data_IF_102186937298
#
_entry.id   IF_102186937298
#
_cell.length_a   1.000
_cell.length_b   1.000
_cell.length_c   1.000
_cell.angle_alpha   90.00
_cell.angle_beta   90.00
_cell.angle_gamma   90.00
#
_symmetry.space_group_name_H-M   'P 1'
#
loop_
_entity.id
_entity.type
_entity.pdbx_description
1 polymer ?
#
# COMPACT_ATOMS: atom_id res chain seq x y z
N UNK A 1 31.12 21.61 9.67
CA UNK A 1 29.73 21.07 10.05
C UNK A 1 29.70 19.53 10.24
N UNK A 2 30.84 19.16 9.75
CA UNK A 2 30.68 17.24 10.03
C UNK A 2 30.95 17.21 11.52
N UNK A 3 31.97 18.38 12.33
CA UNK A 3 32.04 18.60 13.74
C UNK A 3 30.95 19.27 14.79
N UNK A 4 30.38 19.93 14.14
CA UNK A 4 28.96 20.17 14.90
C UNK A 4 28.02 19.52 15.03
N UNK A 5 27.75 18.29 13.93
CA UNK A 5 26.48 17.47 14.13
C UNK A 5 26.52 16.56 15.05
N UNK A 6 27.26 16.38 16.31
CA UNK A 6 27.25 15.35 16.91
C UNK A 6 28.24 14.20 16.60
N UNK A 7 29.10 13.91 15.78
CA UNK A 7 29.84 12.64 15.27
C UNK A 7 30.38 12.33 15.99
N UNK A 8 31.27 13.47 16.85
CA UNK A 8 32.34 13.24 18.13
C UNK A 8 31.74 13.74 18.98
N UNK A 9 31.60 12.93 20.02
CA UNK A 9 30.99 13.09 21.56
C UNK A 9 32.22 14.33 22.48
N UNK A 10 31.14 15.49 23.36
CA UNK A 10 32.20 16.52 23.60
C UNK A 10 32.33 17.59 22.68
N UNK A 11 32.22 17.49 21.27
CA UNK A 11 32.45 18.36 20.53
C UNK A 11 30.53 19.43 20.10
N UNK A 12 30.21 20.19 20.33
CA UNK A 12 29.02 21.42 20.27
C UNK A 12 29.64 21.78 18.93
N UNK A 13 28.20 22.83 18.35
CA UNK A 13 28.50 23.12 17.23
C UNK A 13 29.59 24.75 17.72
N UNK A 14 29.32 25.37 18.74
CA UNK A 14 29.96 26.82 19.04
C UNK A 14 32.02 26.02 19.43
N UNK A 15 31.78 24.81 19.82
CA UNK A 15 33.65 24.05 19.98
C UNK A 15 33.94 23.82 18.30
N UNK A 16 32.90 23.13 17.76
CA UNK A 16 33.59 22.71 16.36
C UNK A 16 33.72 24.35 16.07
N UNK A 17 33.05 25.26 15.72
CA UNK A 17 33.48 26.41 15.55
C UNK A 17 34.79 27.23 15.78
N UNK A 18 35.15 27.11 17.13
CA UNK A 18 36.48 27.48 17.59
C UNK A 18 37.51 26.88 17.22
N UNK A 19 37.28 25.14 16.88
CA UNK A 19 38.49 24.61 16.27
C UNK A 19 38.49 24.74 15.03
N UNK A 20 37.53 25.15 14.43
CA UNK A 20 37.88 25.22 12.97
C UNK A 20 38.62 26.89 12.78
N UNK A 21 37.74 27.79 13.53
CA UNK A 21 38.40 29.19 13.70
C UNK A 21 40.11 29.28 13.71
N UNK A 22 40.77 28.21 14.70
CA UNK A 22 42.09 28.36 15.31
C UNK A 22 42.76 27.51 14.16
N UNK A 23 42.26 26.42 13.46
CA UNK A 23 43.35 25.50 12.55
C UNK A 23 42.77 25.52 11.29
N UNK A 24 41.51 26.28 10.96
CA UNK A 24 41.82 26.44 9.13
C UNK A 24 41.25 24.93 8.76
N UNK A 25 42.16 24.86 7.26
CA UNK A 25 41.97 23.81 6.87
C UNK A 25 42.68 22.64 7.13
N UNK A 26 43.75 22.89 8.20
CA UNK A 26 44.77 21.73 8.82
C UNK A 26 43.84 21.09 10.31
N UNK A 27 42.45 21.54 10.75
CA UNK A 27 41.83 21.12 11.56
C UNK A 27 41.84 19.52 12.06
N UNK A 28 41.51 19.00 10.36
CA UNK A 28 41.68 17.22 11.10
C UNK A 28 42.86 16.66 11.02
N UNK A 29 44.08 17.63 10.04
CA UNK A 29 45.47 17.04 10.63
C UNK A 29 45.85 17.20 11.94
N UNK A 30 45.32 18.10 12.57
CA UNK A 30 46.14 18.85 13.94
C UNK A 30 44.77 17.82 14.84
N UNK A 31 44.05 17.38 14.51
CA UNK A 31 43.29 16.62 15.59
C UNK A 31 43.31 15.22 15.30
N UNK A 32 44.04 14.52 14.44
CA UNK A 32 44.46 12.92 13.96
C UNK A 32 45.82 12.97 14.60
N UNK A 33 46.65 13.76 14.36
CA UNK A 33 48.38 13.82 14.15
C UNK A 33 49.15 14.74 15.33
N UNK A 34 48.55 16.05 15.62
CA UNK A 34 48.71 16.41 16.80
C UNK A 34 47.65 16.78 17.91
N UNK A 35 46.98 15.81 18.87
CA UNK A 35 45.74 15.96 18.96
C UNK A 35 46.08 17.35 20.54
N UNK A 36 47.34 17.30 20.82
CA UNK A 36 47.71 18.14 21.86
C UNK A 36 47.23 18.90 21.79
N UNK A 37 47.35 19.46 20.49
CA UNK A 37 47.39 21.53 20.17
C UNK A 37 45.93 21.62 20.82
N UNK A 38 44.74 20.45 20.51
CA UNK A 38 43.16 21.44 20.74
C UNK A 38 43.39 21.89 22.05
N UNK A 39 44.41 21.14 22.65
CA UNK A 39 44.16 21.83 24.57
C UNK A 39 44.96 23.33 24.82
N UNK A 40 45.29 23.76 22.87
CA UNK A 40 45.29 25.47 23.46
C UNK A 40 44.08 25.77 23.07
N UNK A 41 42.89 25.49 22.71
CA UNK A 41 41.56 25.98 22.77
C UNK A 41 40.88 25.86 24.06
N UNK A 42 40.51 27.14 24.49
CA UNK A 42 40.01 26.94 26.03
C UNK A 42 38.65 26.54 25.73
N UNK A 43 38.59 25.65 26.62
CA UNK A 43 37.27 24.25 27.49
C UNK A 43 38.18 23.04 26.74
N UNK A 44 38.94 22.39 25.75
CA UNK A 44 39.53 21.17 25.58
C UNK A 44 40.92 21.26 26.56
N UNK A 45 40.20 20.16 27.79
CA UNK A 45 41.91 19.34 27.94
C UNK A 45 42.75 18.35 27.43
N UNK A 46 43.95 18.15 28.32
CA UNK A 46 44.48 17.15 27.64
C UNK A 46 43.57 15.73 27.44
N UNK A 47 43.24 15.49 27.92
CA UNK A 47 42.03 14.22 28.38
C UNK A 47 41.35 14.38 27.27
N UNK A 48 40.47 15.46 27.23
CA UNK A 48 39.50 15.70 26.08
C UNK A 48 40.10 15.59 24.67
N UNK A 49 40.71 16.50 24.27
CA UNK A 49 41.74 16.00 23.47
C UNK A 49 42.48 14.86 22.44
N UNK A 50 42.52 13.81 23.51
CA UNK A 50 43.11 12.41 23.07
C UNK A 50 41.97 11.28 23.04
N UNK A 51 40.91 11.73 23.93
CA UNK A 51 39.17 11.25 23.56
C UNK A 51 38.77 11.56 22.35
N UNK A 52 38.80 13.27 21.76
CA UNK A 52 38.51 13.73 20.78
C UNK A 52 39.33 12.82 19.39
N UNK A 53 40.90 12.78 19.94
CA UNK A 53 41.40 11.79 18.78
C UNK A 53 41.00 10.34 18.16
N UNK A 54 41.18 10.03 19.46
CA UNK A 54 40.91 8.49 19.28
C UNK A 54 39.26 8.34 18.68
N UNK A 55 38.15 8.71 19.10
CA UNK A 55 37.20 9.06 17.98
C UNK A 55 37.35 9.11 16.89
N UNK A 56 38.21 10.22 16.42
CA UNK A 56 38.34 10.82 15.24
C UNK A 56 39.17 9.56 14.32
N UNK A 57 39.77 8.73 14.78
CA UNK A 57 40.64 7.60 13.83
C UNK A 57 39.85 6.28 13.99
N UNK A 58 38.90 6.06 14.93
CA UNK A 58 37.75 5.22 14.85
C UNK A 58 36.51 5.31 13.84
N UNK A 59 36.19 6.69 13.83
CA UNK A 59 35.65 6.93 12.57
C UNK A 59 35.58 7.94 11.05
N UNK A 60 37.03 7.40 10.76
CA UNK A 60 37.99 7.77 9.81
C UNK A 60 37.01 7.63 8.35
N UNK A 61 36.71 6.71 8.23
CA UNK A 61 36.22 5.87 6.79
C UNK A 61 34.73 6.50 7.30
N UNK A 62 33.69 6.59 8.10
CA UNK A 62 32.45 7.34 7.93
C UNK A 62 32.90 8.83 7.51
N UNK A 63 33.92 9.05 8.08
CA UNK A 63 34.01 11.07 8.12
C UNK A 63 34.41 10.61 6.05
N UNK A 64 35.09 10.35 5.67
CA UNK A 64 35.56 10.32 4.66
C UNK A 64 34.28 9.76 3.17
N UNK A 65 33.43 9.32 3.79
CA UNK A 65 32.15 8.81 3.17
C UNK A 65 31.28 10.08 3.53
N UNK A 66 30.99 10.77 4.61
CA UNK A 66 30.36 12.05 4.63
C UNK A 66 30.42 13.25 3.68
N UNK A 67 32.05 13.12 3.98
CA UNK A 67 32.57 14.79 2.92
C UNK A 67 32.87 14.26 1.52
N UNK A 68 32.54 12.69 1.55
CA UNK A 68 32.41 12.48 -0.33
C UNK A 68 31.13 12.69 -0.68
N UNK A 69 29.88 12.26 -0.07
CA UNK A 69 28.85 12.47 -0.22
C UNK A 69 28.04 13.82 -0.06
N UNK A 70 28.72 15.13 0.79
CA UNK A 70 28.60 16.26 0.53
C UNK A 70 28.43 16.84 -0.56
N UNK A 71 30.35 16.49 -1.27
CA UNK A 71 30.29 16.87 -2.77
C UNK A 71 29.10 17.01 -3.53
N UNK A 72 28.09 15.87 -3.67
CA UNK A 72 26.92 15.37 -4.20
C UNK A 72 25.59 16.18 -3.55
N UNK A 73 26.11 17.13 -2.88
CA UNK A 73 25.00 18.01 -2.23
C UNK A 73 24.02 16.68 -0.92
N UNK A 74 24.07 15.71 -0.79
CA UNK A 74 24.10 15.03 -0.04
C UNK A 74 24.07 15.57 1.35
N UNK A 75 22.37 15.41 1.97
CA UNK A 75 22.55 16.05 3.63
C UNK A 75 23.21 14.78 4.63
N UNK A 76 23.81 15.58 5.72
CA UNK A 76 24.59 14.30 6.70
C UNK A 76 23.70 13.34 7.19
N UNK A 77 22.00 13.68 7.66
CA UNK A 77 21.43 12.38 7.67
C UNK A 77 21.22 11.44 6.87
N UNK A 78 20.84 11.71 5.75
CA UNK A 78 20.89 11.34 4.67
C UNK A 78 21.86 10.39 4.13
N UNK A 79 23.06 10.70 4.44
CA UNK A 79 24.42 10.27 4.44
C UNK A 79 24.62 9.44 4.95
N UNK A 80 24.12 9.44 6.64
CA UNK A 80 24.46 8.23 7.58
C UNK A 80 23.60 7.13 7.34
N UNK A 81 22.13 6.95 6.77
CA UNK A 81 21.45 6.27 6.36
C UNK A 81 22.37 5.25 5.09
N UNK A 82 22.82 5.92 3.71
CA UNK A 82 23.86 5.71 2.97
C UNK A 82 24.47 4.82 3.53
N UNK A 83 25.62 5.75 4.30
CA UNK A 83 26.56 4.86 4.83
C UNK A 83 26.38 3.40 5.91
N UNK A 84 25.12 3.86 6.38
CA UNK A 84 25.26 2.53 7.39
C UNK A 84 25.12 0.94 6.38
N UNK A 85 24.21 1.59 5.23
CA UNK A 85 23.82 0.54 4.41
C UNK A 85 24.57 0.01 3.62
N UNK A 86 25.64 0.73 2.74
CA UNK A 86 26.56 0.42 2.19
C UNK A 86 28.09 0.50 2.25
N UNK A 87 28.19 0.91 3.69
CA UNK A 87 29.75 1.22 4.05
C UNK A 87 30.86 1.79 2.95
N UNK A 88 31.88 1.09 2.59
CA UNK A 88 32.66 1.80 2.10
C UNK A 88 32.30 1.91 0.20
N UNK A 89 31.25 0.93 -0.19
CA UNK A 89 30.65 0.39 -1.50
C UNK A 89 29.79 1.30 -2.04
N UNK A 90 29.66 2.53 -0.61
CA UNK A 90 29.02 3.81 -1.48
C UNK A 90 29.91 4.44 -3.18
N UNK A 91 31.04 4.75 -2.80
CA UNK A 91 31.82 4.92 -4.00
C UNK A 91 31.47 4.50 -5.24
N UNK A 92 31.64 3.17 -5.31
CA UNK A 92 31.52 2.38 -6.60
C UNK A 92 29.94 2.68 -6.54
N UNK A 93 28.80 2.96 -6.09
CA UNK A 93 27.71 3.16 -6.27
C UNK A 93 27.38 4.35 -6.73
N UNK A 94 27.82 5.44 -6.77
CA UNK A 94 27.79 6.64 -6.88
C UNK A 94 28.23 6.77 -8.43
N UNK A 95 29.46 6.68 -8.33
CA UNK A 95 29.87 6.12 -9.68
C UNK A 95 29.21 5.25 -10.65
N UNK A 96 29.13 4.56 -10.53
CA UNK A 96 28.38 3.37 -11.52
C UNK A 96 26.23 3.67 -11.79
N UNK A 97 26.15 3.36 -10.82
CA UNK A 97 24.18 3.46 -10.61
C UNK A 97 23.35 4.34 -9.59
N UNK A 98 23.88 5.49 -9.52
CA UNK A 98 23.36 6.08 -7.94
C UNK A 98 22.08 6.14 -7.87
N UNK A 99 21.34 5.20 -9.37
CA UNK A 99 19.67 4.89 -8.73
C UNK A 99 19.40 3.74 -8.25
N UNK A 100 20.29 3.06 -7.32
CA UNK A 100 20.05 1.83 -6.50
C UNK A 100 19.90 2.86 -5.12
N UNK A 101 20.13 4.35 -4.80
CA UNK A 101 19.87 4.79 -4.00
C UNK A 101 18.47 5.33 -3.51
N UNK A 102 17.51 5.00 -4.75
CA UNK A 102 16.27 4.85 -4.93
C UNK A 102 15.50 3.83 -3.94
N UNK A 103 16.17 2.98 -4.33
CA UNK A 103 15.76 1.43 -4.56
C UNK A 103 16.25 0.80 -2.84
N UNK A 104 16.75 1.14 -2.13
CA UNK A 104 17.63 0.41 -1.01
C UNK A 104 17.46 1.43 -0.15
N UNK A 105 16.97 2.73 0.15
CA UNK A 105 17.43 3.51 0.72
C UNK A 105 15.89 4.13 1.11
N UNK A 106 15.12 4.43 2.33
CA UNK A 106 13.72 4.92 2.63
C UNK A 106 14.04 6.39 2.75
N UNK A 107 13.42 7.17 1.80
CA UNK A 107 13.57 8.66 1.94
C UNK A 107 13.82 8.79 0.18
N UNK A 108 14.68 8.29 -0.22
CA UNK A 108 15.38 8.61 -1.40
C UNK A 108 14.11 8.04 -2.75
N UNK A 109 13.47 9.00 -2.99
CA UNK A 109 12.71 8.86 -4.65
C UNK A 109 13.98 9.04 -5.47
N UNK A 110 13.20 8.40 -6.63
CA UNK A 110 13.73 9.13 -8.09
C UNK A 110 14.47 10.34 -8.28
N UNK A 111 13.50 11.44 -8.12
CA UNK A 111 13.93 12.94 -7.91
C UNK A 111 15.40 13.16 -7.33
N UNK A 112 15.65 12.88 -6.08
CA UNK A 112 16.58 12.98 -4.98
C UNK A 112 17.92 11.99 -5.73
N UNK A 113 17.81 10.62 -6.30
CA UNK A 113 18.97 10.10 -7.04
C UNK A 113 19.11 10.66 -8.24
N UNK A 114 18.26 11.20 -9.71
CA UNK A 114 18.60 11.83 -10.49
C UNK A 114 19.41 13.18 -10.00
N UNK A 115 19.11 13.71 -8.95
CA UNK A 115 19.91 15.04 -8.89
C UNK A 115 21.43 14.82 -8.11
N UNK A 116 21.56 13.54 -7.56
CA UNK A 116 22.54 12.67 -7.28
C UNK A 116 23.41 12.42 -8.62
N UNK A 117 22.76 11.44 -9.29
CA UNK A 117 23.73 11.03 -10.21
C UNK A 117 24.17 12.22 -11.60
N UNK A 118 23.20 13.37 -11.52
CA UNK A 118 23.45 14.46 -12.70
C UNK A 118 24.43 15.16 -11.71
N UNK A 119 24.70 14.95 -10.36
CA UNK A 119 25.93 15.83 -9.81
C UNK A 119 26.99 14.82 -10.46
N UNK A 120 27.13 13.57 -10.05
CA UNK A 120 27.92 12.21 -10.33
C UNK A 120 28.52 12.08 -12.03
N UNK A 121 28.13 13.10 -12.88
CA UNK A 121 27.90 13.21 -14.21
C UNK A 121 27.45 11.74 -14.81
N UNK A 122 26.40 10.79 -14.37
CA UNK A 122 25.65 10.07 -15.04
C UNK A 122 25.06 11.18 -16.34
N UNK A 123 25.08 9.93 -17.70
CA UNK A 123 24.63 10.35 -18.92
C UNK A 123 22.83 10.59 -18.64
N UNK A 124 22.55 11.46 -19.30
CA UNK A 124 20.60 11.76 -19.31
C UNK A 124 20.62 10.64 -19.86
N UNK A 125 20.92 9.78 -20.90
CA UNK A 125 20.02 8.81 -21.27
C UNK A 125 20.89 7.14 -21.04
N UNK A 126 21.65 7.34 -19.67
CA UNK A 126 21.93 5.97 -19.51
C UNK A 126 20.45 5.04 -18.71
N UNK A 127 21.20 3.93 -19.10
CA UNK A 127 19.80 2.98 -18.66
C UNK A 127 19.32 2.47 -17.72
N UNK A 128 20.13 3.37 -16.57
CA UNK A 128 19.67 3.21 -14.91
C UNK A 128 18.73 4.43 -14.95
N UNK A 129 19.19 5.31 -15.24
CA UNK A 129 18.43 6.47 -15.45
C UNK A 129 16.89 6.07 -16.20
N UNK A 130 16.64 5.44 -16.97
CA UNK A 130 15.65 4.72 -17.73
C UNK A 130 15.30 4.03 -17.20
N UNK A 131 15.30 3.08 -16.59
CA UNK A 131 15.19 1.50 -16.08
C UNK A 131 14.55 2.56 -14.83
N UNK A 132 15.32 3.31 -13.77
CA UNK A 132 14.48 4.01 -12.50
C UNK A 132 13.55 5.10 -13.14
N UNK A 133 13.34 5.45 -13.84
CA UNK A 133 12.47 6.42 -14.70
C UNK A 133 11.11 5.79 -14.78
N UNK A 134 10.98 4.65 -15.21
CA UNK A 134 10.16 3.72 -15.90
C UNK A 134 9.14 2.79 -14.25
N UNK A 135 10.24 2.49 -13.80
CA UNK A 135 9.57 2.03 -11.96
C UNK A 135 9.70 2.96 -11.47
N UNK A 136 9.70 4.47 -11.26
CA UNK A 136 8.78 5.41 -10.40
C UNK A 136 7.76 5.86 -11.30
N UNK A 137 7.28 5.71 -12.54
CA UNK A 137 5.99 6.59 -13.18
C UNK A 137 5.36 4.95 -12.67
N UNK A 138 5.37 3.91 -12.79
CA UNK A 138 4.49 3.08 -12.68
C UNK A 138 4.46 3.05 -10.94
N UNK A 139 5.42 3.34 -10.14
CA UNK A 139 5.00 4.01 -8.79
C UNK A 139 3.94 5.24 -8.18
N UNK A 140 4.30 6.12 -9.51
CA UNK A 140 3.27 7.19 -9.44
C UNK A 140 2.07 6.75 -9.46
N UNK A 141 1.82 5.76 -10.71
CA UNK A 141 0.35 5.33 -11.47
C UNK A 141 -0.56 4.48 -10.22
N UNK A 142 0.44 3.69 -9.25
CA UNK A 142 -0.05 3.19 -8.11
C UNK A 142 -0.67 3.83 -7.00
N UNK A 143 0.15 5.55 -6.80
CA UNK A 143 -0.60 6.40 -5.91
C UNK A 143 -1.89 7.23 -6.11
N UNK A 144 -2.06 6.65 -7.95
CA UNK A 144 -3.33 7.28 -8.41
C UNK A 144 -4.47 6.59 -8.57
N UNK A 145 -4.42 5.40 -7.95
CA UNK A 145 -5.13 3.88 -7.88
C UNK A 145 -4.63 3.24 -9.27
N UNK A 146 -3.82 2.93 -9.91
CA UNK A 146 -3.45 2.27 -10.68
C UNK A 146 -2.70 1.20 -10.75
N UNK A 147 -3.42 -0.47 -10.89
CA UNK A 147 -1.95 -1.53 -10.71
C UNK A 147 -0.82 -1.68 -11.93
N UNK A 148 -1.45 -1.09 -12.90
CA UNK A 148 -1.08 -0.97 -14.09
C UNK A 148 -0.98 0.06 -15.08
N UNK A 149 0.26 0.43 -16.01
CA UNK A 149 -0.12 1.32 -17.25
C UNK A 149 0.15 0.65 -18.20
N UNK A 150 -1.13 1.18 -19.39
CA UNK A 150 -0.66 0.68 -20.92
C UNK A 150 0.40 1.35 -21.26
N UNK A 151 0.92 0.53 -22.25
CA UNK A 151 2.19 0.75 -22.90
C UNK A 151 2.66 2.45 -23.13
N UNK A 152 1.36 2.56 -24.21
CA UNK A 152 1.54 3.75 -24.48
C UNK A 152 1.83 5.40 -23.45
N UNK A 153 0.64 5.13 -22.76
CA UNK A 153 0.67 5.96 -21.27
C UNK A 153 1.61 5.80 -20.54
N UNK A 154 2.71 4.53 -20.80
CA UNK A 154 4.02 4.69 -19.33
C UNK A 154 5.41 5.68 -20.12
N UNK A 155 5.00 4.74 -21.87
CA UNK A 155 6.06 5.84 -22.57
C UNK A 155 5.88 7.09 -22.52
N UNK A 156 4.92 7.90 -22.56
CA UNK A 156 4.93 9.20 -22.76
C UNK A 156 5.28 9.71 -21.63
N UNK A 157 4.56 9.04 -20.06
CA UNK A 157 5.19 9.64 -18.87
C UNK A 157 6.60 9.57 -18.82
N UNK A 158 7.22 8.80 -19.19
CA UNK A 158 8.50 8.70 -19.10
C UNK A 158 8.87 9.40 -19.58
N UNK A 159 8.59 9.95 -21.09
CA UNK A 159 9.52 10.60 -21.84
C UNK A 159 9.22 11.88 -21.10
N UNK A 160 8.62 12.61 -20.61
CA UNK A 160 8.08 13.76 -19.68
C UNK A 160 8.72 13.84 -18.25
N UNK A 161 9.02 12.47 -18.02
CA UNK A 161 9.73 12.58 -16.76
C UNK A 161 10.79 12.89 -17.26
N UNK A 162 11.84 12.25 -17.96
CA UNK A 162 13.27 12.17 -18.46
C UNK A 162 13.45 13.34 -18.95
N UNK A 163 12.37 14.14 -19.91
CA UNK A 163 12.51 15.35 -20.58
C UNK A 163 13.49 14.33 -21.84
N UNK A 164 13.65 13.33 -22.29
CA UNK A 164 14.06 12.68 -23.40
C UNK A 164 13.36 11.87 -23.92
N UNK A 165 13.42 11.50 -25.59
CA UNK A 165 12.96 10.72 -26.19
C UNK A 165 13.61 9.34 -26.58
N UNK A 166 13.21 8.52 -25.21
CA UNK A 166 14.18 6.70 -25.15
C UNK A 166 13.47 6.11 -26.30
N UNK A 167 14.70 5.62 -26.79
CA UNK A 167 14.11 4.54 -27.87
C UNK A 167 14.30 3.14 -27.29
N UNK A 168 13.43 2.23 -28.01
CA UNK A 168 13.69 0.89 -27.88
C UNK A 168 13.51 0.55 -26.62
N UNK A 169 12.05 0.76 -25.56
CA UNK A 169 11.56 0.87 -24.67
C UNK A 169 11.54 -0.79 -24.20
N UNK A 170 10.98 -1.57 -25.40
CA UNK A 170 11.26 -2.97 -25.37
C UNK A 170 12.39 -3.68 -24.82
N UNK A 171 13.41 -3.15 -24.48
CA UNK A 171 14.79 -3.41 -24.39
C UNK A 171 15.03 -3.53 -22.54
N UNK A 172 14.63 -1.84 -22.77
CA UNK A 172 14.35 -1.84 -20.75
C UNK A 172 13.44 -2.84 -20.23
N UNK A 173 12.16 -2.76 -20.47
CA UNK A 173 11.01 -3.42 -19.96
C UNK A 173 11.71 -4.71 -20.12
N UNK A 174 12.14 -5.23 -21.14
CA UNK A 174 12.66 -7.04 -20.98
C UNK A 174 13.40 -6.89 -19.55
N UNK A 175 14.40 -6.33 -19.80
CA UNK A 175 15.18 -5.91 -18.66
C UNK A 175 14.76 -5.95 -17.41
N UNK A 176 14.02 -4.87 -16.57
CA UNK A 176 13.26 -4.99 -15.90
C UNK A 176 11.82 -6.14 -15.30
N UNK A 177 11.97 -6.77 -16.41
CA UNK A 177 11.26 -7.91 -16.21
C UNK A 177 12.29 -9.21 -15.92
N UNK A 178 13.59 -9.30 -16.50
CA UNK A 178 14.46 -10.27 -15.98
C UNK A 178 14.73 -10.13 -14.32
N UNK A 179 15.02 -9.06 -14.07
CA UNK A 179 15.38 -8.29 -12.37
C UNK A 179 13.97 -8.38 -11.57
N UNK A 180 12.97 -9.13 -12.10
CA UNK A 180 11.78 -9.04 -11.54
C UNK A 180 11.54 -8.12 -10.79
N UNK A 181 11.31 -7.12 -11.63
CA UNK A 181 10.57 -5.58 -10.59
C UNK A 181 9.45 -5.12 -11.58
N UNK A 182 9.30 -5.84 -12.62
CA UNK A 182 7.80 -5.41 -13.53
C UNK A 182 6.91 -6.62 -14.16
N UNK A 183 6.50 -6.52 -13.92
CA UNK A 183 5.56 -7.89 -15.60
C UNK A 183 4.66 -7.27 -16.45
N UNK A 184 5.04 -7.32 -17.79
CA UNK A 184 4.40 -7.02 -18.86
C UNK A 184 3.07 -7.72 -19.32
N UNK A 185 1.98 -7.86 -19.28
CA UNK A 185 0.89 -9.02 -19.95
C UNK A 185 0.31 -7.96 -21.17
N UNK A 186 -0.57 -9.05 -22.30
CA UNK A 186 -1.15 -8.28 -22.91
C UNK A 186 -3.27 -8.63 -22.46
N UNK A 187 -3.58 -7.39 -22.59
CA UNK A 187 -4.88 -7.79 -22.52
C UNK A 187 -5.81 -6.91 -23.60
N UNK A 188 -6.69 -7.59 -24.00
CA UNK A 188 -7.64 -6.93 -25.41
C UNK A 188 -6.29 -6.24 -26.38
N UNK A 189 -5.60 -6.62 -26.71
CA UNK A 189 -4.43 -6.31 -27.79
C UNK A 189 -3.74 -4.85 -27.12
N UNK A 190 -4.15 -4.57 -25.97
CA UNK A 190 -3.06 -4.04 -24.88
C UNK A 190 -2.05 -4.66 -24.33
N UNK A 191 -0.78 -3.73 -24.45
CA UNK A 191 0.23 -4.48 -23.73
C UNK A 191 0.08 -3.19 -22.27
N UNK A 192 0.30 -4.18 -21.39
CA UNK A 192 0.29 -3.53 -19.89
C UNK A 192 1.30 -3.68 -18.95
N UNK A 193 1.48 -2.67 -18.68
CA UNK A 193 3.26 -2.79 -17.53
C UNK A 193 2.56 -2.63 -16.00
N UNK A 194 2.95 -3.60 -15.13
CA UNK A 194 2.40 -3.75 -13.84
C UNK A 194 4.08 -3.27 -13.34
N UNK A 195 4.22 -3.09 -12.01
CA UNK A 195 4.99 -2.79 -10.86
C UNK A 195 4.88 -4.45 -10.21
N UNK A 196 5.81 -5.21 -10.51
CA UNK A 196 5.23 -7.09 -9.78
C UNK A 196 4.41 -7.10 -8.70
N UNK A 197 5.01 -6.31 -7.79
CA UNK A 197 4.44 -6.67 -6.49
C UNK A 197 2.61 -6.74 -6.52
N UNK A 198 2.25 -5.55 -7.52
CA UNK A 198 0.93 -5.45 -7.79
C UNK A 198 0.28 -6.79 -8.38
N UNK A 199 0.81 -7.15 -9.62
CA UNK A 199 0.33 -8.07 -10.51
C UNK A 199 0.46 -9.58 -9.54
N UNK A 200 1.46 -9.79 -8.37
CA UNK A 200 1.14 -11.07 -7.79
C UNK A 200 -0.07 -10.64 -6.99
N UNK A 201 -0.13 -9.32 -6.19
CA UNK A 201 -1.62 -9.56 -5.57
C UNK A 201 -2.77 -9.35 -6.24
N UNK A 202 -2.76 -9.25 -7.36
CA UNK A 202 -4.00 -9.52 -8.29
C UNK A 202 -3.99 -10.94 -8.47
N UNK A 203 -2.92 -11.73 -8.98
CA UNK A 203 -3.02 -13.09 -8.80
C UNK A 203 -3.19 -13.79 -8.35
N UNK A 204 -2.92 -13.52 -6.53
CA UNK A 204 -2.85 -14.24 -5.33
C UNK A 204 -4.34 -14.51 -4.83
N UNK A 205 -4.70 -12.44 -5.02
CA UNK A 205 -6.34 -12.14 -4.85
C UNK A 205 -7.25 -13.48 -5.66
N UNK A 206 -7.47 -13.25 -6.68
CA UNK A 206 -7.88 -14.05 -7.66
C UNK A 206 -7.70 -15.38 -7.32
N UNK A 207 -6.63 -16.45 -6.86
CA UNK A 207 -6.55 -17.23 -6.69
C UNK A 207 -7.09 -17.98 -5.02
N UNK A 208 -6.70 -17.00 -4.31
CA UNK A 208 -7.60 -17.21 -2.93
C UNK A 208 -9.29 -17.28 -3.15
N UNK A 209 -9.98 -16.02 -3.75
CA UNK A 209 -11.19 -15.93 -3.80
C UNK A 209 -11.59 -17.20 -4.61
N UNK A 210 -10.87 -17.94 -5.74
CA UNK A 210 -11.31 -19.32 -6.66
C UNK A 210 -11.65 -20.45 -5.48
N UNK A 211 -10.46 -20.38 -4.35
CA UNK A 211 -10.32 -21.44 -3.17
C UNK A 211 -11.81 -21.21 -2.39
N UNK A 212 -11.88 -19.69 -1.97
CA UNK A 212 -13.42 -19.50 -1.36
C UNK A 212 -14.33 -19.80 -1.90
N UNK A 213 -15.13 -20.19 -3.35
CA UNK A 213 -15.99 -20.30 -3.75
C UNK A 213 -16.60 -21.81 -3.90
N UNK A 214 -16.42 -22.41 -2.62
CA UNK A 214 -16.84 -23.69 -2.45
C UNK A 214 -18.52 -23.67 -2.19
N UNK A 215 -19.29 -24.50 -3.22
CA UNK A 215 -20.58 -24.80 -3.28
C UNK A 215 -21.19 -25.81 -1.89
N UNK A 216 -22.13 -25.05 -1.42
CA UNK A 216 -23.03 -26.54 -0.62
C UNK A 216 -24.07 -26.60 -0.97
N UNK A 217 -24.68 -27.85 -1.05
CA UNK A 217 -25.89 -28.07 -1.45
C UNK A 217 -26.88 -28.16 0.08
N UNK A 218 -27.97 -27.36 -0.23
CA UNK A 218 -29.02 -26.50 0.25
C UNK A 218 -30.12 -26.87 0.19
N UNK A 219 -31.33 -27.37 0.42
CA UNK A 219 -32.62 -27.19 -0.19
C UNK A 219 -33.05 -26.36 0.13
N UNK A 220 -33.39 -25.56 -1.36
CA UNK A 220 -34.50 -24.38 -1.34
C UNK A 220 -35.39 -23.88 -0.54
N UNK A 221 -36.57 -24.81 -0.25
CA UNK A 221 -37.50 -25.14 0.86
C UNK A 221 -37.07 -24.61 1.95
N UNK A 222 -35.97 -25.31 2.39
CA UNK A 222 -35.49 -25.16 3.64
C UNK A 222 -34.99 -23.87 3.85
N UNK A 223 -34.23 -23.35 3.13
CA UNK A 223 -33.70 -22.06 2.89
C UNK A 223 -35.41 -21.05 3.24
N UNK A 224 -36.01 -21.32 2.32
CA UNK A 224 -37.52 -20.67 1.86
C UNK A 224 -38.05 -20.51 3.25
N UNK A 225 -38.13 -21.62 3.82
CA UNK A 225 -38.76 -21.33 5.45
C UNK A 225 -37.84 -20.86 5.99
N UNK A 226 -36.69 -20.64 6.08
CA UNK A 226 -36.01 -20.05 7.22
C UNK A 226 -36.07 -18.64 7.08
N UNK A 227 -35.99 -18.01 5.69
CA UNK A 227 -36.23 -16.72 5.71
C UNK A 227 -37.77 -16.34 5.87
N UNK A 228 -38.78 -17.13 5.52
CA UNK A 228 -40.12 -16.97 6.10
C UNK A 228 -40.38 -16.60 7.53
N UNK A 229 -39.49 -17.02 8.39
CA UNK A 229 -39.64 -17.44 10.04
C UNK A 229 -38.71 -15.79 10.19
N UNK A 230 -37.86 -15.65 9.52
CA UNK A 230 -36.89 -14.17 9.85
C UNK A 230 -38.04 -13.06 9.41
N UNK A 231 -38.24 -12.90 8.49
CA UNK A 231 -39.82 -12.11 7.97
C UNK A 231 -40.63 -11.82 8.68
N UNK A 232 -41.23 -12.88 9.81
CA UNK A 232 -42.56 -12.73 10.72
C UNK A 232 -41.59 -12.44 11.51
N UNK A 233 -40.68 -12.91 12.26
CA UNK A 233 -40.20 -12.48 13.48
C UNK A 233 -39.22 -10.83 13.56
N UNK A 234 -38.65 -10.11 12.24
CA UNK A 234 -38.37 -9.04 11.93
C UNK A 234 -39.59 -7.74 11.58
N UNK A 235 -40.54 -8.55 11.49
CA UNK A 235 -41.96 -7.74 10.64
C UNK A 235 -41.12 -6.87 9.61
N UNK A 236 -40.72 -7.77 8.59
CA UNK A 236 -39.71 -7.28 7.35
C UNK A 236 -40.74 -8.43 6.42
N UNK A 237 -40.29 -7.58 4.69
CA UNK A 237 -40.86 -8.38 3.71
C UNK A 237 -39.99 -8.39 2.76
N UNK A 238 -39.12 -9.48 2.51
CA UNK A 238 -37.98 -9.21 1.28
C UNK A 238 -38.22 -9.35 0.13
N UNK A 239 -37.77 -8.65 -1.19
CA UNK A 239 -38.10 -9.06 -2.48
C UNK A 239 -37.34 -10.06 -3.29
N UNK A 240 -37.81 -10.54 -4.02
CA UNK A 240 -37.29 -12.22 -4.66
C UNK A 240 -35.90 -11.98 -4.85
N UNK A 241 -34.97 -10.71 -5.56
CA UNK A 241 -33.76 -10.66 -5.26
C UNK A 241 -33.00 -10.43 -4.41
N UNK A 242 -33.53 -9.94 -3.14
CA UNK A 242 -32.94 -10.04 -1.46
C UNK A 242 -32.97 -11.34 -0.47
N UNK A 243 -34.02 -12.65 -1.22
CA UNK A 243 -34.07 -13.82 -1.05
C UNK A 243 -32.92 -14.58 -1.64
N UNK A 244 -32.64 -14.40 -3.26
CA UNK A 244 -31.82 -14.85 -3.97
C UNK A 244 -30.40 -14.38 -3.16
N UNK A 245 -30.39 -13.47 -2.36
CA UNK A 245 -28.60 -13.29 -2.31
C UNK A 245 -29.00 -13.89 -0.69
N UNK A 246 -29.93 -13.72 0.26
CA UNK A 246 -29.75 -15.08 1.28
C UNK A 246 -29.70 -16.15 0.68
N UNK A 247 -30.21 -16.42 -0.03
CA UNK A 247 -30.20 -18.23 -0.45
C UNK A 247 -28.80 -18.21 -1.20
N UNK A 248 -27.94 -17.53 -1.88
CA UNK A 248 -26.72 -17.92 -2.83
C UNK A 248 -25.71 -17.66 -1.63
N UNK A 249 -25.42 -16.73 -0.32
CA UNK A 249 -24.98 -16.80 0.71
C UNK A 249 -24.65 -17.98 1.47
N UNK A 250 -25.76 -18.71 1.91
CA UNK A 250 -25.90 -20.04 2.10
C UNK A 250 -25.35 -21.59 1.50
N UNK A 251 -25.76 -21.17 0.07
CA UNK A 251 -25.21 -22.31 -1.06
C UNK A 251 -23.35 -22.05 -1.42
N UNK A 252 -22.86 -20.49 -1.47
CA UNK A 252 -21.74 -20.30 -1.86
C UNK A 252 -21.06 -19.57 -0.22
N UNK A 253 -19.72 -20.04 -0.63
CA UNK A 253 -18.68 -19.88 0.20
C UNK A 253 -18.26 -17.86 -0.24
N UNK A 254 -18.00 -18.05 -1.46
CA UNK A 254 -18.05 -16.63 -1.78
C UNK A 254 -19.20 -15.98 -2.54
N UNK A 255 -20.28 -14.61 -1.96
CA UNK A 255 -21.04 -13.84 -2.84
C UNK A 255 -20.31 -12.62 -2.65
N UNK A 256 -20.81 -11.95 -3.82
CA UNK A 256 -21.16 -10.50 -4.10
C UNK A 256 -22.50 -9.93 -3.62
N UNK A 257 -22.49 -9.15 -3.27
CA UNK A 257 -24.35 -7.77 -3.21
C UNK A 257 -23.85 -6.70 -3.42
N UNK A 258 -24.06 -6.04 -4.30
CA UNK A 258 -24.06 -4.91 -5.20
C UNK A 258 -25.69 -4.04 -5.19
N UNK A 259 -25.45 -2.74 -4.87
CA UNK A 259 -26.57 -2.14 -5.12
C UNK A 259 -26.61 -0.79 -4.83
N UNK A 260 -27.10 -0.12 -5.52
CA UNK A 260 -27.65 1.28 -5.57
C UNK A 260 -27.59 2.13 -3.75
N UNK A 261 -27.84 3.33 -3.64
CA UNK A 261 -28.26 3.80 -2.28
C UNK A 261 -29.98 3.76 -2.41
N UNK A 262 -30.41 2.96 -1.58
CA UNK A 262 -31.57 3.00 -0.92
C UNK A 262 -32.61 1.37 -1.81
N UNK A 263 -31.68 0.85 -2.20
CA UNK A 263 -31.96 -0.73 -2.56
C UNK A 263 -31.56 -1.71 -2.07
N UNK A 264 -31.64 -1.39 -0.18
CA UNK A 264 -32.17 -2.40 1.00
C UNK A 264 -31.13 -3.44 1.40
N UNK A 265 -29.29 -3.40 0.62
CA UNK A 265 -28.37 -3.49 1.21
C UNK A 265 -28.53 -4.06 2.44
N UNK A 266 -28.60 -3.09 3.87
CA UNK A 266 -28.61 -3.36 5.04
C UNK A 266 -29.92 -4.49 5.51
N UNK A 267 -30.87 -4.20 5.09
CA UNK A 267 -31.85 -5.55 4.64
C UNK A 267 -31.60 -6.74 4.61
N UNK A 268 -31.00 -6.40 3.56
CA UNK A 268 -30.89 -8.16 3.50
C UNK A 268 -29.28 -8.73 4.29
N UNK A 269 -28.33 -7.47 4.12
CA UNK A 269 -27.09 -8.06 5.27
C UNK A 269 -27.59 -8.48 6.39
N UNK A 270 -28.85 -7.53 7.14
CA UNK A 270 -29.63 -8.09 8.37
C UNK A 270 -30.04 -9.66 8.64
N UNK A 271 -30.56 -9.99 6.96
CA UNK A 271 -31.37 -11.42 6.99
C UNK A 271 -30.43 -12.60 7.06
N UNK A 272 -29.08 -12.27 6.32
CA UNK A 272 -27.74 -12.98 6.14
C UNK A 272 -27.44 -13.35 7.55
N UNK A 273 -27.29 -12.04 8.62
CA UNK A 273 -26.56 -12.40 9.76
C UNK A 273 -27.97 -13.07 10.78
N UNK A 274 -29.09 -13.16 10.70
CA UNK A 274 -30.21 -13.60 11.48
C UNK A 274 -30.21 -14.90 10.29
N UNK A 275 -29.72 -15.35 9.78
CA UNK A 275 -29.77 -16.37 8.75
C UNK A 275 -28.90 -17.14 9.70
N UNK A 276 -27.76 -16.96 9.49
CA UNK A 276 -26.38 -17.50 10.07
C UNK A 276 -26.38 -17.60 11.90
N UNK A 277 -26.84 -16.83 12.09
CA UNK A 277 -27.49 -16.73 13.56
C UNK A 277 -28.06 -17.69 14.32
N UNK A 278 -29.40 -18.10 13.32
CA UNK A 278 -29.97 -19.20 13.76
C UNK A 278 -29.22 -20.83 13.48
N UNK A 279 -28.36 -20.42 12.70
CA UNK A 279 -26.97 -21.86 12.32
C UNK A 279 -25.70 -22.20 13.86
N UNK A 280 -25.81 -21.05 14.29
CA UNK A 280 -24.97 -20.92 15.50
C UNK A 280 -23.98 -20.53 15.09
N UNK A 281 -23.73 -19.82 14.20
CA UNK A 281 -22.47 -19.85 13.18
C UNK A 281 -21.38 -18.33 13.91
N UNK A 282 -20.60 -18.33 14.05
CA UNK A 282 -19.84 -16.95 14.18
C UNK A 282 -19.34 -16.09 13.12
N UNK A 283 -20.33 -15.17 13.66
CA UNK A 283 -20.16 -13.97 12.38
C UNK A 283 -19.26 -12.93 12.40
N UNK A 284 -18.23 -12.41 11.83
CA UNK A 284 -18.03 -11.19 12.04
C UNK A 284 -18.16 -10.18 10.32
N UNK A 285 -18.40 -9.37 11.03
CA UNK A 285 -18.97 -7.72 10.27
C UNK A 285 -17.34 -6.71 10.42
N UNK A 286 -17.01 -6.20 8.83
CA UNK A 286 -16.17 -5.29 8.94
C UNK A 286 -16.23 -4.35 7.83
N UNK A 287 -15.80 -3.43 7.66
CA UNK A 287 -15.77 -1.99 7.17
C UNK A 287 -14.36 -1.61 6.55
N UNK A 288 -14.08 -1.00 5.35
CA UNK A 288 -13.05 -0.40 5.37
C UNK A 288 -12.40 1.03 6.18
N UNK A 289 -13.96 1.52 6.53
CA UNK A 289 -13.59 2.72 7.11
C UNK A 289 -14.15 2.98 8.75
N UNK A 290 -13.59 3.50 9.94
CA UNK A 290 -14.15 3.65 10.45
C UNK A 290 -15.40 4.19 10.74
N UNK A 291 -15.81 5.25 10.07
CA UNK A 291 -17.30 5.69 9.85
C UNK A 291 -18.28 4.20 9.47
N UNK A 292 -18.03 3.70 8.67
CA UNK A 292 -18.89 2.72 7.95
C UNK A 292 -18.91 1.69 9.06
N UNK A 293 -17.81 1.39 9.33
CA UNK A 293 -17.94 0.71 10.83
C UNK A 293 -19.12 0.94 12.04
N UNK A 294 -18.91 2.18 12.11
CA UNK A 294 -20.10 2.40 13.21
C UNK A 294 -21.63 3.00 13.12
N UNK A 295 -21.40 2.58 11.66
CA UNK A 295 -22.79 2.31 11.36
C UNK A 295 -23.63 1.37 11.23
N UNK A 296 -22.85 0.43 11.09
CA UNK A 296 -23.48 -0.86 10.79
C UNK A 296 -23.97 -1.47 12.26
N UNK A 297 -23.39 -0.77 13.24
CA UNK A 297 -24.45 -1.84 14.81
C UNK A 297 -25.74 -0.71 14.32
N UNK A 298 -25.98 0.11 14.32
CA UNK A 298 -27.18 1.05 14.36
C UNK A 298 -27.83 0.11 13.46
N UNK A 299 -27.55 0.06 12.11
CA UNK A 299 -28.38 -0.21 10.77
C UNK A 299 -28.86 -1.94 11.14
N UNK A 300 -27.93 -3.03 11.81
CA UNK A 300 -27.70 -4.37 11.98
C UNK A 300 -28.02 -4.81 13.37
N UNK A 301 -27.45 -3.90 14.16
CA UNK A 301 -27.82 -4.57 16.05
C UNK A 301 -26.64 -4.99 15.92
N UNK A 302 -25.59 -5.65 15.06
CA UNK A 302 -24.77 -6.42 15.16
C UNK A 302 -23.50 -5.36 15.08
N UNK A 303 -22.08 -5.87 15.85
CA UNK A 303 -21.19 -4.88 16.01
C UNK A 303 -20.42 -5.05 14.77
N UNK A 304 -19.59 -3.90 14.43
CA UNK A 304 -18.79 -4.21 13.47
C UNK A 304 -17.13 -3.33 13.87
N UNK A 305 -16.42 -3.52 12.85
CA UNK A 305 -14.68 -3.06 13.31
C UNK A 305 -14.32 -2.63 11.61
N UNK A 306 -13.45 -1.95 11.77
CA UNK A 306 -12.81 -1.69 10.08
C UNK A 306 -11.84 -3.22 10.18
N UNK A 307 -11.80 -3.17 8.76
CA UNK A 307 -10.90 -4.56 8.02
C UNK A 307 -9.62 -4.47 8.87
N UNK A 308 -8.81 -3.16 9.08
CA UNK A 308 -7.63 -3.33 9.99
C UNK A 308 -7.20 -3.27 10.73
N UNK A 309 -8.11 -3.12 11.92
CA UNK A 309 -8.52 -3.65 13.42
C UNK A 309 -8.76 -5.22 13.20
N UNK A 310 -10.05 -5.51 12.25
CA UNK A 310 -10.47 -7.23 12.24
C UNK A 310 -8.76 -8.12 11.77
N UNK A 311 -7.92 -7.60 11.28
CA UNK A 311 -6.11 -7.86 10.93
C UNK A 311 -5.22 -8.16 12.05
N UNK A 312 -5.58 -7.45 12.90
CA UNK A 312 -4.68 -6.71 13.88
C UNK A 312 -3.76 -6.19 13.26
N UNK A 313 -3.26 -4.51 13.03
CA UNK A 313 -2.51 -4.10 12.91
C UNK A 313 -1.25 -4.52 14.30
N UNK A 314 0.09 -5.18 13.51
CA UNK A 314 0.74 -5.29 14.42
C UNK A 314 1.89 -3.80 14.42
N UNK A 315 2.05 -3.53 16.03
CA UNK A 315 2.94 -2.49 15.95
C UNK A 315 4.24 -2.20 16.10
N UNK A 316 4.69 -3.81 15.95
CA UNK A 316 6.37 -4.04 15.86
C UNK A 316 7.05 -4.74 14.33
N UNK A 317 7.27 -4.25 13.49
CA UNK A 317 8.09 -4.80 12.28
C UNK A 317 9.31 -5.45 12.81
N UNK A 318 9.06 -6.57 12.20
CA UNK A 318 10.25 -7.67 12.51
C UNK A 318 11.18 -7.17 11.62
N UNK A 319 12.54 -6.52 12.70
CA UNK A 319 13.66 -6.48 12.52
C UNK A 319 14.42 -7.03 10.98
N UNK A 320 13.92 -8.38 10.24
CA UNK A 320 14.35 -9.02 9.65
C UNK A 320 13.56 -8.54 8.06
N UNK A 321 12.48 -7.98 7.95
CA UNK A 321 11.66 -7.62 6.88
C UNK A 321 11.65 -6.13 6.24
N UNK A 322 11.95 -5.20 7.10
CA UNK A 322 12.38 -3.76 6.55
C UNK A 322 13.16 -3.58 5.10
N UNK A 323 13.47 -4.83 4.50
CA UNK A 323 14.59 -4.93 3.61
C UNK A 323 12.91 -4.90 2.33
N UNK A 324 11.86 -5.52 2.62
CA UNK A 324 11.13 -5.41 1.59
C UNK A 324 10.35 -3.98 0.97
N UNK A 325 10.93 -3.51 -0.15
CA UNK A 325 9.83 -2.17 -0.62
C UNK A 325 9.53 -1.02 0.13
N UNK A 326 9.54 -0.12 -0.95
CA UNK A 326 8.85 0.76 -1.01
C UNK A 326 7.35 0.96 -0.02
N UNK A 327 7.56 1.39 1.20
CA UNK A 327 6.71 1.89 2.36
C UNK A 327 5.29 1.77 2.01
N UNK A 328 4.78 0.24 2.23
CA UNK A 328 3.26 0.16 2.31
C UNK A 328 2.82 -1.27 2.22
N UNK A 329 3.87 -2.41 2.85
CA UNK A 329 3.06 -3.01 3.80
C UNK A 329 2.71 -3.24 5.60
N UNK A 330 1.66 -2.74 5.76
CA UNK A 330 1.15 -3.19 6.96
C UNK A 330 1.19 -4.59 7.11
N UNK A 331 2.17 -4.63 8.34
CA UNK A 331 1.92 -5.76 8.96
C UNK A 331 0.69 -6.46 9.76
N UNK A 332 0.16 -7.15 9.73
CA UNK A 332 -1.12 -7.95 10.25
C UNK A 332 -1.00 -8.93 10.64
N UNK A 333 -1.34 -9.27 12.43
CA UNK A 333 -1.16 -10.18 12.74
C UNK A 333 -1.90 -11.25 12.23
N UNK A 334 -3.12 -11.37 11.77
CA UNK A 334 -4.25 -12.12 11.39
C UNK A 334 -3.81 -11.99 9.73
N UNK A 335 -3.04 -13.46 9.73
CA UNK A 335 -2.51 -13.64 8.06
C UNK A 335 -2.72 -14.98 8.19
N UNK A 336 -1.97 -15.80 7.10
CA UNK A 336 -2.05 -17.48 6.40
C UNK A 336 -2.05 -18.58 7.64
N UNK A 337 -0.68 -18.07 9.09
CA UNK A 337 -0.46 -18.79 9.41
C UNK A 337 -1.11 -18.69 11.12
N UNK A 338 -1.90 -17.29 11.18
CA UNK A 338 -3.07 -17.19 12.09
C UNK A 338 -4.39 -16.17 11.85
N UNK A 339 -4.97 -17.32 11.08
CA UNK A 339 -6.29 -17.07 10.29
C UNK A 339 -7.35 -16.51 11.45
N UNK A 340 -8.15 -15.44 10.62
CA UNK A 340 -9.09 -15.14 11.78
C UNK A 340 -10.37 -16.25 11.82
N UNK A 341 -10.67 -16.36 13.35
CA UNK A 341 -12.08 -17.21 14.17
C UNK A 341 -13.10 -17.02 13.42
N UNK A 342 -13.31 -17.13 12.46
CA UNK A 342 -14.77 -16.79 12.01
C UNK A 342 -15.62 -17.94 11.12
N UNK A 343 -16.69 -17.99 11.03
CA UNK A 343 -17.78 -18.82 9.97
C UNK A 343 -17.84 -18.02 8.97
N UNK A 344 -18.53 -17.05 9.12
CA UNK A 344 -18.68 -15.80 8.04
C UNK A 344 -18.45 -14.41 8.32
N UNK A 345 -17.97 -14.02 7.28
CA UNK A 345 -17.20 -12.58 7.18
C UNK A 345 -18.19 -11.78 6.03
N UNK A 346 -18.56 -10.73 6.97
CA UNK A 346 -19.43 -9.83 6.20
C UNK A 346 -18.78 -8.40 5.91
N UNK A 347 -18.47 -8.01 4.91
CA UNK A 347 -17.45 -6.95 4.54
C UNK A 347 -18.37 -5.74 3.84
N UNK A 348 -18.75 -4.81 4.25
CA UNK A 348 -19.41 -3.66 3.65
C UNK A 348 -18.65 -2.53 3.16
N UNK A 349 -19.41 -1.56 2.10
CA UNK A 349 -18.17 -1.06 1.74
C UNK A 349 -17.24 -0.92 0.88
N UNK A 350 -17.37 -2.13 0.26
CA UNK A 350 -16.17 -2.55 -0.72
C UNK A 350 -15.71 -1.92 -1.58
N UNK A 351 -16.10 -1.19 -2.08
CA UNK A 351 -16.65 0.04 -3.55
C UNK A 351 -14.81 0.93 -2.96
N UNK A 352 -14.13 0.90 -1.50
CA UNK A 352 -13.32 1.51 -0.95
C UNK A 352 -12.29 0.85 -0.73
N UNK A 353 -12.59 -0.53 -0.51
CA UNK A 353 -11.52 -1.68 -0.84
C UNK A 353 -10.64 -1.81 -2.03
N UNK A 354 -9.29 -1.48 -1.50
CA UNK A 354 -7.86 -1.34 -2.42
C UNK A 354 -7.36 -3.25 -2.23
N UNK A 355 -6.50 -3.18 -3.93
CA UNK A 355 -6.11 -4.54 -4.13
C UNK A 355 -5.10 -5.02 -2.67
N UNK A 356 -4.55 -3.80 -1.97
CA UNK A 356 -3.42 -4.06 -0.89
C UNK A 356 -4.69 -4.97 0.20
N UNK A 357 -5.63 -4.25 0.85
CA UNK A 357 -6.32 -4.47 2.06
C UNK A 357 -7.18 -5.93 1.68
N UNK A 358 -7.37 -6.00 0.44
CA UNK A 358 -7.86 -6.85 0.11
C UNK A 358 -7.03 -8.40 -0.10
N UNK A 359 -5.79 -8.09 -0.58
CA UNK A 359 -4.79 -9.44 -0.24
C UNK A 359 -4.68 -9.62 0.66
N UNK A 360 -4.48 -9.19 2.21
CA UNK A 360 -4.33 -8.98 3.55
C UNK A 360 -4.93 -9.62 3.91
N UNK A 361 -6.80 -9.37 3.66
CA UNK A 361 -8.02 -9.90 4.28
C UNK A 361 -8.07 -11.46 3.42
N UNK A 362 -7.97 -11.68 2.68
CA UNK A 362 -8.45 -13.03 1.85
C UNK A 362 -7.05 -13.92 2.64
N UNK A 363 -5.71 -13.65 2.90
CA UNK A 363 -4.69 -14.32 3.32
C UNK A 363 -5.17 -14.47 5.10
N UNK A 364 -5.90 -13.88 5.67
CA UNK A 364 -6.59 -14.09 6.53
C UNK A 364 -7.99 -14.88 6.92
N UNK A 365 -8.67 -15.24 5.91
CA UNK A 365 -9.62 -16.08 5.73
C UNK A 365 -9.17 -17.29 5.30
N UNK A 366 -9.92 -18.28 6.41
CA UNK A 366 -9.89 -19.72 6.00
C UNK A 366 -10.66 -20.38 4.91
N UNK A 367 -9.98 -21.32 4.19
CA UNK A 367 -11.04 -22.48 3.55
C UNK A 367 -12.29 -23.05 4.14
N UNK A 368 -13.33 -22.43 3.81
CA UNK A 368 -14.16 -22.71 4.48
C UNK A 368 -15.22 -22.00 5.18
N UNK A 369 -14.22 -20.60 5.16
CA UNK A 369 -15.24 -19.65 5.95
C UNK A 369 -16.13 -18.94 5.00
N UNK A 370 -17.32 -18.46 5.33
CA UNK A 370 -17.91 -17.73 3.93
C UNK A 370 -17.90 -16.46 3.56
N UNK A 371 -17.29 -15.95 2.73
CA UNK A 371 -17.30 -14.76 2.75
C UNK A 371 -18.28 -13.80 1.79
N UNK A 372 -18.58 -12.73 2.43
CA UNK A 372 -20.16 -12.06 1.93
C UNK A 372 -19.32 -10.39 1.49
N UNK A 373 -19.38 -10.24 0.78
CA UNK A 373 -18.80 -8.63 0.15
C UNK A 373 -20.15 -7.83 -0.30
N UNK A 374 -20.25 -6.66 -0.24
CA UNK A 374 -21.37 -6.21 0.08
C UNK A 374 -20.80 -4.90 -0.60
N UNK A 375 -21.52 -3.89 -1.44
CA UNK A 375 -21.09 -2.65 -1.82
C UNK A 375 -21.75 -2.33 -2.79
N UNK A 376 -21.29 -0.89 -3.45
CA UNK A 376 -21.98 -0.11 -4.43
C UNK A 376 -21.12 0.42 -5.30
N UNK A 377 -20.64 -0.78 -6.69
CA UNK A 377 -19.92 -0.54 -7.53
C UNK A 377 -19.61 0.79 -8.53
N UNK A 378 -21.17 1.37 -8.39
CA UNK A 378 -21.03 2.94 -8.83
C UNK A 378 -20.30 4.19 -7.82
N UNK A 379 -20.33 3.64 -6.61
CA UNK A 379 -19.65 4.83 -5.75
C UNK A 379 -18.43 4.74 -6.02
N UNK A 380 -17.65 5.79 -5.73
CA UNK A 380 -16.00 6.06 -5.96
C UNK A 380 -15.29 4.77 -5.41
N UNK A 381 -14.39 4.56 -6.62
CA UNK A 381 -13.55 3.98 -5.81
C UNK A 381 -12.41 3.87 -4.89
N UNK A 382 -11.53 2.81 -4.24
CA UNK A 382 -10.46 2.83 -3.39
C UNK A 382 -9.66 3.85 -3.54
N UNK A 383 -8.68 4.80 -2.65
CA UNK A 383 -7.86 5.54 -3.01
C UNK A 383 -6.41 4.92 -2.98
N UNK A 384 -6.51 3.84 -2.89
CA UNK A 384 -5.36 3.29 -3.24
C UNK A 384 -5.40 2.17 -4.42
N UNK A 385 -4.36 1.43 -5.07
CA UNK A 385 -4.04 1.10 -6.18
C UNK A 385 -5.46 -0.57 -6.15
N UNK A 386 -6.09 -0.33 -7.38
CA UNK A 386 -7.48 -1.15 -7.92
C UNK A 386 -8.59 -1.33 -7.77
N UNK A 387 -9.35 -1.79 -8.73
CA UNK A 387 -11.04 -1.37 -8.30
C UNK A 387 -11.47 -2.89 -8.28
N UNK A 388 -11.12 -3.39 -6.87
CA UNK A 388 -11.51 -4.98 -6.47
C UNK A 388 -13.19 -5.15 -6.66
N UNK A 389 -14.00 -4.67 -6.22
CA UNK A 389 -15.32 -4.79 -5.79
C UNK A 389 -15.88 -5.18 -7.76
N UNK A 390 -15.23 -3.99 -8.56
CA UNK A 390 -15.88 -3.93 -10.15
C UNK A 390 -15.09 -4.80 -10.59
N UNK A 391 -13.84 -5.73 -10.66
CA UNK A 391 -12.94 -6.51 -11.27
C UNK A 391 -13.58 -7.78 -11.18
N UNK A 392 -13.87 -7.98 -9.67
CA UNK A 392 -14.57 -9.19 -9.06
C UNK A 392 -16.11 -9.49 -10.17
N UNK A 393 -16.92 -8.38 -9.97
CA UNK A 393 -18.12 -8.44 -10.86
C UNK A 393 -17.82 -8.56 -12.24
N UNK A 394 -17.24 -8.02 -13.16
CA UNK A 394 -16.62 -7.79 -14.28
C UNK A 394 -16.32 -8.46 -14.83
N UNK A 395 -15.23 -9.89 -13.99
CA UNK A 395 -14.92 -11.00 -14.01
C UNK A 395 -15.62 -11.83 -14.25
N UNK A 396 -17.26 -11.81 -14.29
CA UNK A 396 -18.51 -13.04 -14.41
C UNK A 396 -17.57 -14.40 -13.41
N UNK A 397 -17.05 -14.60 -12.62
CA UNK A 397 -16.57 -15.59 -11.82
C UNK A 397 -17.56 -16.20 -11.10
N UNK A 398 -18.17 -15.23 -10.20
CA UNK A 398 -18.22 -15.13 -9.20
C UNK A 398 -20.06 -15.21 -8.40
N UNK A 399 -20.74 -15.84 -8.22
CA UNK A 399 -22.22 -15.79 -8.00
C UNK A 399 -21.96 -13.95 -7.27
N UNK A 400 -22.03 -12.82 -8.05
CA UNK A 400 -23.23 -11.45 -7.84
C UNK A 400 -24.61 -11.61 -7.97
N UNK A 401 -24.97 -10.66 -6.67
CA UNK A 401 -26.40 -10.57 -6.73
C UNK A 401 -26.53 -8.75 -6.80
N UNK A 402 -27.13 -8.41 -7.57
CA UNK A 402 -27.43 -6.84 -7.73
C UNK A 402 -29.08 -6.33 -7.54
N UNK A 403 -28.88 -5.65 -6.48
CA UNK A 403 -30.51 -5.40 -5.74
C UNK A 403 -30.53 -4.10 -6.65
N UNK A 404 -31.84 -3.99 -7.17
CA UNK A 404 -31.88 -2.79 -8.62
C UNK A 404 -33.34 -2.53 -7.86
N UNK A 405 -33.95 -2.64 -6.74
CA UNK A 405 -35.34 -2.09 -6.64
C UNK A 405 -34.88 -0.76 -5.70
N UNK A 406 -35.51 0.21 -5.76
CA UNK A 406 -35.19 1.39 -4.79
C UNK A 406 -36.86 1.60 -3.94
N UNK A 407 -36.71 0.87 -2.53
CA UNK A 407 -37.51 1.09 -1.90
C UNK A 407 -38.63 2.36 -1.83
N UNK A 408 -39.44 1.99 -1.00
CA UNK A 408 -40.71 3.62 -1.21
C UNK A 408 -39.89 4.67 -0.68
N UNK A 409 -39.70 4.06 1.07
CA UNK A 409 -39.05 5.27 1.74
C UNK A 409 -37.67 6.19 0.93
N UNK A 410 -36.93 5.47 0.67
CA UNK A 410 -35.80 5.62 -0.45
C UNK A 410 -36.41 6.66 -1.80
N UNK A 411 -37.12 5.93 -2.43
CA UNK A 411 -37.38 6.70 -3.35
C UNK A 411 -38.49 8.23 -3.30
N UNK A 412 -38.30 8.55 -2.32
CA UNK A 412 -39.38 10.31 -2.09
C UNK A 412 -37.93 10.85 -1.55
N UNK A 413 -37.11 10.03 -1.62
CA UNK A 413 -35.62 11.20 -1.38
C UNK A 413 -34.83 11.01 -2.61
N UNK A 414 -35.22 12.91 -2.67
CA UNK A 414 -34.52 14.01 -3.96
C UNK A 414 -32.94 13.44 -4.35
N UNK A 415 -32.23 13.18 -3.27
CA UNK A 415 -30.68 12.77 -3.12
C UNK A 415 -30.61 10.87 -3.68
N UNK A 416 -31.13 10.55 -3.22
CA UNK A 416 -30.99 9.15 -3.80
C UNK A 416 -31.77 9.17 -5.62
N UNK A 417 -32.81 9.85 -5.68
CA UNK A 417 -33.49 9.88 -7.35
C UNK A 417 -32.57 10.24 -7.97
N UNK A 418 -31.80 11.85 -7.68
CA UNK A 418 -30.52 12.26 -8.55
C UNK A 418 -29.43 11.60 -8.21
N UNK A 419 -28.77 10.38 -7.57
CA UNK A 419 -28.06 9.85 -7.43
C UNK A 419 -28.13 8.83 -8.70
N UNK A 420 -29.19 8.48 -8.62
CA UNK A 420 -29.46 6.97 -9.72
C UNK A 420 -29.38 7.80 -11.25
N UNK A 421 -30.43 9.11 -11.30
CA UNK A 421 -29.87 9.91 -12.72
C UNK A 421 -29.18 9.87 -12.62
N UNK A 422 -27.96 10.68 -12.21
CA UNK A 422 -26.22 10.44 -12.50
C UNK A 422 -25.67 9.42 -12.34
N UNK A 423 -25.88 8.12 -12.37
CA UNK A 423 -25.50 7.15 -12.81
C UNK A 423 -25.95 6.75 -14.44
N UNK A 424 -26.90 7.04 -14.57
CA UNK A 424 -27.49 6.60 -15.88
C UNK A 424 -27.40 7.90 -17.04
N UNK A 425 -26.40 8.97 -16.68
CA UNK A 425 -26.30 9.81 -17.45
C UNK A 425 -27.14 10.63 -17.88
N UNK A 426 -28.49 10.78 -16.82
CA UNK A 426 -29.35 11.79 -16.94
C UNK A 426 -29.66 12.81 -16.59
N UNK A 427 -30.51 13.50 -16.60
CA UNK A 427 -30.23 15.45 -16.12
C UNK A 427 -30.91 15.17 -14.72
N UNK A 428 -30.05 15.93 -14.08
CA UNK A 428 -30.42 15.82 -12.79
C UNK A 428 -31.54 17.45 -12.01
N UNK A 429 -33.05 17.17 -12.01
CA UNK A 429 -33.22 18.70 -11.52
C UNK A 429 -32.83 18.94 -10.16
N UNK A 430 -32.34 19.92 -9.77
CA UNK A 430 -32.22 20.49 -8.54
C UNK A 430 -33.75 21.70 -8.17
#
# INVERSE_FOLDING_TARGET
RYLSYGAIKGIGEKMAERIVKTFGDDTFRIMEEEPERLAEIKGISMSKAMDIANQLIDKKDIRKAMMFLQRYGIQMNLANKIFKRYGNDIYNILEQNPYRLADDIEGVGFRTADEIASRAGIKIDSEFRIKSGIFYVLNQATMQGHTYLPYDKLVRQVNELLLIDVQDYDKYLMDLTMDKKIVVKVKDNVKCVYARMYYNMEANVAAMLNNLDVQIEEDQKFIDDRIARIEDKEGITLDDIQKEAVAKAVRNGLVIVTGGPGTGKTTTINTIIKYFELEGLEIRLAAPTGRAAKRMPEACGYEAQTIHRMLEISGSVPDGDRKSAAGLSMFFERNEDNPLEADVIIVDEMSMVDISIMNSLLKAVSIGTKLILVGDVDQLPSVGPGNVLKDIIESGCFPVVKLERIFRQAAQSEIIINAHKINRGEEVVL
#
